data_IF_534107036375
#
_entry.id   IF_534107036375
#
_cell.length_a   1.000
_cell.length_b   1.000
_cell.length_c   1.000
_cell.angle_alpha   90.00
_cell.angle_beta   90.00
_cell.angle_gamma   90.00
#
_symmetry.space_group_name_H-M   'P 1'
#
loop_
_entity.id
_entity.type
_entity.pdbx_description
1 polymer ?
#
# COMPACT_ATOMS: atom_id res chain seq x y z
N UNK A 1 17.97 -6.64 -4.09
CA UNK A 1 17.07 -5.22 -4.13
C UNK A 1 15.95 -5.86 -3.86
N UNK A 2 14.76 -6.10 -3.05
CA UNK A 2 13.31 -6.52 -2.67
C UNK A 2 12.68 -4.89 -3.44
N UNK A 3 12.03 -5.50 -4.87
CA UNK A 3 11.69 -4.43 -5.49
C UNK A 3 9.98 -4.47 -5.20
N UNK A 4 9.39 -3.15 -5.25
CA UNK A 4 8.30 -3.20 -5.17
C UNK A 4 7.05 -3.94 -5.09
N UNK A 5 7.48 -4.75 -6.41
CA UNK A 5 7.18 -5.38 -7.48
C UNK A 5 6.68 -6.67 -6.76
N UNK A 6 7.62 -7.33 -5.52
CA UNK A 6 7.68 -8.75 -4.82
C UNK A 6 6.65 -8.42 -3.55
N UNK A 7 5.84 -7.24 -3.50
CA UNK A 7 4.86 -7.33 -2.56
C UNK A 7 3.42 -7.08 -3.40
N UNK A 8 3.08 -6.84 -4.62
CA UNK A 8 1.92 -6.41 -5.49
C UNK A 8 1.39 -7.51 -6.17
N UNK A 9 0.34 -7.79 -5.75
CA UNK A 9 -0.43 -8.64 -6.17
C UNK A 9 -1.22 -8.17 -7.38
N UNK A 10 -0.83 -9.11 -8.39
CA UNK A 10 -2.02 -8.70 -9.65
C UNK A 10 -3.54 -9.14 -9.59
N UNK A 11 -3.81 -9.61 -8.66
CA UNK A 11 -5.39 -10.09 -8.16
C UNK A 11 -5.31 -9.04 -6.52
N UNK A 12 -6.83 -8.45 -6.82
CA UNK A 12 -6.39 -7.59 -5.37
C UNK A 12 -6.76 -8.81 -4.42
N UNK A 13 -6.08 -7.70 -3.60
CA UNK A 13 -6.59 -9.02 -2.02
C UNK A 13 -7.39 -8.82 -1.67
N UNK A 14 -8.19 -9.65 -0.64
CA UNK A 14 -9.32 -9.66 -0.08
C UNK A 14 -9.67 -9.98 1.57
N UNK A 15 -10.95 -9.07 1.86
CA UNK A 15 -10.51 -9.43 3.40
C UNK A 15 -10.54 -10.99 3.86
N UNK A 16 -11.07 -12.21 2.81
CA UNK A 16 -10.15 -13.73 3.06
C UNK A 16 -8.85 -13.56 3.50
N UNK A 17 -7.77 -12.68 3.13
CA UNK A 17 -6.54 -13.02 3.02
C UNK A 17 -5.83 -11.95 3.88
N UNK A 18 -6.33 -10.98 4.09
CA UNK A 18 -5.97 -9.77 5.31
C UNK A 18 -7.18 -9.14 6.25
N UNK A 19 -6.94 -8.71 7.08
CA UNK A 19 -7.33 -8.13 8.56
C UNK A 19 -7.51 -6.81 7.77
N UNK A 20 -6.59 -6.72 7.36
CA UNK A 20 -7.00 -4.36 7.29
C UNK A 20 -6.40 -4.27 5.98
N UNK A 21 -7.12 -2.48 5.90
CA UNK A 21 -6.83 -1.97 4.33
C UNK A 21 -7.00 -0.91 4.83
N UNK A 22 -5.59 -0.27 4.38
CA UNK A 22 -5.38 1.43 4.31
C UNK A 22 -4.85 2.06 2.85
N UNK A 23 -5.81 3.21 2.51
CA UNK A 23 -6.08 4.02 1.75
C UNK A 23 -5.51 4.99 1.50
N UNK A 24 -4.22 5.27 1.11
CA UNK A 24 -3.32 6.21 1.51
C UNK A 24 -2.98 6.94 -0.13
N UNK A 25 -3.12 8.52 -0.21
CA UNK A 25 -2.11 9.04 -1.10
C UNK A 25 -0.96 9.38 -0.95
N UNK A 26 -0.21 8.85 -1.85
CA UNK A 26 1.80 9.10 -1.49
C UNK A 26 1.68 10.15 -2.50
N UNK A 27 2.81 11.02 -2.42
CA UNK A 27 3.60 11.83 -3.34
C UNK A 27 5.14 10.68 -3.48
N UNK A 28 5.98 11.44 -4.38
CA UNK A 28 6.97 10.33 -4.95
C UNK A 28 7.89 9.57 -3.93
N UNK A 29 8.27 11.04 -2.73
CA UNK A 29 8.99 10.85 -2.15
C UNK A 29 8.40 9.93 -0.61
N UNK A 30 7.29 9.65 -0.50
CA UNK A 30 6.72 8.56 0.28
C UNK A 30 6.28 7.81 -0.09
N UNK A 31 6.20 7.23 -1.54
CA UNK A 31 6.82 5.99 -2.01
C UNK A 31 7.80 5.30 -1.75
N UNK A 32 9.22 6.05 -1.70
CA UNK A 32 10.32 5.57 -1.75
C UNK A 32 10.30 4.80 -0.19
N UNK A 33 9.88 5.40 0.61
CA UNK A 33 9.88 5.22 1.72
C UNK A 33 8.87 4.19 1.87
N UNK A 34 7.79 4.32 1.42
CA UNK A 34 6.64 2.91 1.90
C UNK A 34 7.73 1.56 1.43
N UNK A 35 8.11 2.16 0.05
CA UNK A 35 8.78 0.62 -0.52
C UNK A 35 9.80 0.25 0.63
N UNK A 36 10.69 1.04 0.94
CA UNK A 36 11.71 0.78 2.22
C UNK A 36 11.73 0.13 3.65
N UNK A 37 10.14 0.49 3.82
CA UNK A 37 9.24 0.21 4.84
C UNK A 37 8.77 -1.43 4.78
N UNK A 38 8.01 -1.44 3.38
CA UNK A 38 6.94 -2.98 3.26
C UNK A 38 8.14 -4.46 3.59
N UNK A 39 9.58 -4.19 3.30
CA UNK A 39 10.29 -5.61 3.99
C UNK A 39 10.16 -5.80 5.07
N UNK A 40 10.06 -5.01 6.14
CA UNK A 40 9.61 -5.06 7.39
C UNK A 40 8.85 -5.17 8.09
N UNK A 41 7.25 -5.37 7.55
CA UNK A 41 5.87 -5.88 7.62
C UNK A 41 6.00 -7.31 7.46
N UNK A 42 5.15 -8.07 8.59
CA UNK A 42 5.38 -9.33 8.45
C UNK A 42 4.38 -10.22 7.58
N UNK A 43 3.21 -9.12 7.31
CA UNK A 43 1.65 -10.05 6.08
C UNK A 43 1.78 -8.51 5.92
N UNK A 44 2.52 -7.70 4.69
CA UNK A 44 1.72 -6.82 4.09
C UNK A 44 1.45 -7.09 2.71
N UNK A 45 0.33 -7.07 1.96
CA UNK A 45 0.38 -6.71 0.23
C UNK A 45 -0.26 -5.27 -0.82
N UNK A 46 0.18 -4.37 -1.31
CA UNK A 46 0.28 -3.24 -1.91
C UNK A 46 -0.30 -3.82 -3.55
N UNK A 47 -1.73 -3.03 -3.28
CA UNK A 47 -2.41 -3.02 -4.60
C UNK A 47 -2.52 -0.93 -5.37
N UNK A 48 -2.63 -0.98 -6.36
CA UNK A 48 -3.38 -0.04 -6.91
C UNK A 48 -4.28 -0.10 -7.43
N UNK A 49 -5.43 1.51 -7.71
CA UNK A 49 -6.39 1.43 -8.41
C UNK A 49 -6.58 0.97 -10.05
N UNK A 50 -4.94 0.42 -10.72
CA UNK A 50 -5.22 0.51 -11.93
C UNK A 50 -4.31 -1.10 -12.02
N UNK A 51 -4.51 -2.38 -11.02
CA UNK A 51 -4.14 -3.53 -11.22
C UNK A 51 -2.63 -3.87 -12.11
N UNK A 52 -1.32 -2.72 -12.07
CA UNK A 52 -0.32 -2.90 -12.58
C UNK A 52 0.37 -4.46 -12.37
N UNK A 53 1.12 -5.09 -13.67
CA UNK A 53 1.65 -5.84 -13.68
C UNK A 53 3.37 -5.70 -13.10
N UNK A 54 3.52 -3.84 -13.12
CA UNK A 54 4.99 -3.51 -13.01
C UNK A 54 4.02 -2.60 -12.02
N UNK A 55 4.15 -2.25 -10.38
CA UNK A 55 3.72 -1.22 -9.72
C UNK A 55 5.16 -0.15 -9.68
N UNK A 56 6.31 -0.35 -10.13
CA UNK A 56 7.09 0.54 -10.21
C UNK A 56 7.04 0.90 -10.79
N UNK A 57 6.65 0.41 -12.72
CA UNK A 57 7.01 1.54 -13.90
C UNK A 57 5.24 2.07 -13.61
N UNK A 58 4.29 1.43 -13.14
CA UNK A 58 3.13 2.19 -12.60
C UNK A 58 2.94 3.92 -11.86
N UNK A 59 3.49 3.46 -11.04
CA UNK A 59 3.74 4.47 -10.55
C UNK A 59 4.39 5.40 -10.72
N UNK A 60 5.89 5.17 -11.28
CA UNK A 60 6.74 6.21 -12.66
C UNK A 60 5.98 7.02 -13.78
N UNK A 61 4.93 5.97 -14.65
CA UNK A 61 4.36 6.52 -15.20
C UNK A 61 3.07 7.57 -14.99
N UNK A 62 2.27 7.37 -13.97
CA UNK A 62 1.35 7.93 -12.87
C UNK A 62 1.94 9.47 -12.62
N UNK A 63 3.21 9.13 -12.10
CA UNK A 63 3.59 10.66 -11.36
C UNK A 63 3.81 11.06 -12.66
N UNK A 64 4.54 10.82 -13.71
CA UNK A 64 5.28 11.55 -15.20
C UNK A 64 3.99 12.21 -15.93
N UNK A 65 2.92 11.48 -15.65
CA UNK A 65 1.42 11.84 -16.24
C UNK A 65 1.01 12.80 -15.25
N UNK A 66 0.55 12.28 -14.12
CA UNK A 66 -0.58 13.38 -12.97
C UNK A 66 0.28 13.98 -12.37
N UNK A 67 1.83 14.11 -12.23
CA UNK A 67 2.38 15.13 -11.04
C UNK A 67 2.22 15.25 -9.75
N UNK A 68 0.66 14.75 -9.22
CA UNK A 68 0.85 15.19 -7.79
C UNK A 68 0.31 14.28 -7.08
N UNK A 69 -0.46 12.83 -7.05
CA UNK A 69 -0.90 11.94 -6.38
C UNK A 69 -0.38 10.40 -6.15
N UNK A 70 -0.67 9.48 -5.88
CA UNK A 70 -0.78 7.62 -6.50
C UNK A 70 -1.54 7.13 -5.54
N UNK A 71 -2.62 7.01 -5.68
CA UNK A 71 -3.48 6.33 -5.01
C UNK A 71 -3.26 4.40 -4.76
N UNK A 72 -3.12 4.06 -3.30
CA UNK A 72 -2.25 2.76 -3.04
C UNK A 72 -2.64 2.17 -1.80
N UNK A 73 -3.68 1.09 -2.03
CA UNK A 73 -4.33 0.06 -1.06
C UNK A 73 -2.98 -0.73 -0.08
N UNK A 74 -2.64 -0.22 0.93
CA UNK A 74 -1.77 -1.29 1.96
C UNK A 74 -2.74 -2.07 2.60
N UNK A 75 -2.68 -3.46 1.97
CA UNK A 75 -3.17 -4.53 3.22
C UNK A 75 -2.17 -5.23 4.20
N UNK A 76 -2.96 -5.75 5.12
CA UNK A 76 -2.25 -5.85 6.22
C UNK A 76 -2.85 -6.99 7.32
N UNK A 77 -2.56 -7.74 8.42
CA UNK A 77 -2.97 -8.18 9.54
C UNK A 77 -2.50 -7.81 10.55
N UNK A 78 -1.71 -6.44 11.07
CA UNK A 78 -1.35 -6.02 12.44
C UNK A 78 -1.83 -4.74 12.24
N UNK A 79 -3.02 -4.29 12.97
CA UNK A 79 -3.30 -2.96 13.19
C UNK A 79 -2.38 -2.00 13.79
N UNK A 80 -1.20 -2.68 14.49
CA UNK A 80 -0.19 -1.65 14.81
C UNK A 80 1.07 -1.52 14.02
N UNK A 81 1.02 -2.32 13.11
CA UNK A 81 2.05 -1.95 11.83
C UNK A 81 1.11 -0.90 10.77
N UNK A 82 0.20 -1.20 10.45
CA UNK A 82 -0.59 0.04 10.23
C UNK A 82 -0.80 1.50 10.37
N UNK A 83 -0.78 1.44 11.57
CA UNK A 83 -0.82 2.59 11.99
C UNK A 83 0.88 2.94 12.34
N UNK A 84 1.81 2.37 12.69
CA UNK A 84 3.20 2.37 12.71
C UNK A 84 3.62 2.74 11.31
N UNK A 85 3.11 2.40 9.82
CA UNK A 85 3.05 2.78 8.85
C UNK A 85 3.10 3.99 8.09
N UNK A 86 1.53 4.87 9.01
CA UNK A 86 1.22 5.98 9.01
C UNK A 86 2.35 6.95 9.70
N UNK A 87 2.49 6.60 10.28
CA UNK A 87 3.69 7.64 11.34
C UNK A 87 4.86 7.62 10.76
N UNK A 88 5.15 6.67 10.27
CA UNK A 88 6.73 6.48 9.60
C UNK A 88 6.61 6.91 7.66
N UNK A 89 5.15 6.90 7.42
CA UNK A 89 4.72 8.11 6.39
C UNK A 89 5.06 9.35 6.26
N UNK A 90 4.85 9.98 7.50
CA UNK A 90 4.22 11.00 8.20
C UNK A 90 3.00 11.32 6.95
N UNK A 91 2.08 10.27 6.80
CA UNK A 91 0.82 10.42 5.95
C UNK A 91 -0.45 10.46 6.90
N UNK A 92 -1.56 10.68 5.91
CA UNK A 92 -2.81 10.20 6.63
C UNK A 92 -3.32 9.90 5.46
N UNK A 93 -4.54 8.13 6.40
CA UNK A 93 -4.60 7.45 5.86
C UNK A 93 -6.25 8.09 4.72
N UNK A 94 -6.31 8.29 3.78
CA UNK A 94 -7.69 8.47 2.85
C UNK A 94 -8.82 8.01 3.90
N UNK A 95 -8.79 6.42 3.74
CA UNK A 95 -9.79 5.64 4.86
C UNK A 95 -9.03 4.56 5.30
N UNK A 96 -9.52 3.71 6.80
CA UNK A 96 -8.90 2.84 6.92
C UNK A 96 -10.52 1.78 7.09
N UNK A 97 -10.10 0.77 6.64
CA UNK A 97 -10.82 -0.24 6.70
C UNK A 97 -10.43 -1.59 7.83
N UNK A 98 -11.27 -2.25 8.44
CA UNK A 98 -10.84 -3.24 9.35
C UNK A 98 -12.25 -4.47 8.61
N UNK A 99 -12.18 -6.05 8.86
CA UNK A 99 -12.44 -6.52 8.86
C UNK A 99 -13.25 -6.71 10.05
N UNK A 100 -14.69 -6.68 9.69
CA UNK A 100 -15.66 -7.03 11.10
C UNK A 100 -16.00 -8.03 11.24
N UNK A 101 -15.15 -9.05 12.11
CA UNK A 101 -15.72 -10.54 12.50
C UNK A 101 -17.07 -10.09 12.96
N UNK A 102 -18.30 -10.74 12.24
CA UNK A 102 -19.55 -11.36 12.19
C UNK A 102 -19.54 -12.36 13.50
N UNK A 103 -19.64 -11.94 14.77
CA UNK A 103 -19.54 -12.77 15.60
C UNK A 103 -20.76 -13.84 15.53
#
# INVERSE_FOLDING_TARGET
>A
MTELNDFVQIEKPTFNDYKYLLKLDLEPARLDKLVELLPRMSSVSVSTMLHPVDLDQFCRDMFRLWGDYVNIEVWFDDAEEGLNLLELLDVKAESFRVRETQT
#
